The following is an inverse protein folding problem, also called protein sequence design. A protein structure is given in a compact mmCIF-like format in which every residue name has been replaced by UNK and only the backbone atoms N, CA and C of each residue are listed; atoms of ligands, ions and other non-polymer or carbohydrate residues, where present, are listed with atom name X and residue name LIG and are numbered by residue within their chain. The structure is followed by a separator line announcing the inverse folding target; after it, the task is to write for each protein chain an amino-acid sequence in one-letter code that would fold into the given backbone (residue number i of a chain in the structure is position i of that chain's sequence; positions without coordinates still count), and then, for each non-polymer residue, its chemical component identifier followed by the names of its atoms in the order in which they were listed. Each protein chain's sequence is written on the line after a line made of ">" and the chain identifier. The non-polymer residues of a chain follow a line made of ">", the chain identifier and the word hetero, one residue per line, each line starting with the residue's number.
data_IF_769387772441
#
_entry.id   IF_769387772441
#
_cell.length_a   1.000
_cell.length_b   1.000
_cell.length_c   1.000
_cell.angle_alpha   90.00
_cell.angle_beta   90.00
_cell.angle_gamma   90.00
#
_symmetry.space_group_name_H-M   'P 1'
#
loop_
_entity.id
_entity.type
_entity.pdbx_description
1 polymer ?
#
# COMPACT_ATOMS: atom_id res chain seq x y z
N UNK A 1 -8.66 -44.05 3.46
CA UNK A 1 -9.51 -42.94 3.13
C UNK A 1 -9.46 -41.72 3.67
N UNK A 2 -9.11 -41.16 2.41
CA UNK A 2 -9.18 -39.39 2.50
C UNK A 2 -7.86 -38.81 3.35
N UNK A 3 -6.80 -38.06 2.13
CA UNK A 3 -6.32 -36.68 2.29
C UNK A 3 -6.39 -35.86 3.46
N UNK A 4 -5.03 -35.80 3.73
CA UNK A 4 -5.08 -34.17 4.77
C UNK A 4 -5.56 -32.92 3.70
N UNK A 5 -5.02 -31.62 4.46
CA UNK A 5 -4.64 -30.74 4.59
C UNK A 5 -3.91 -30.17 5.66
N UNK A 6 -3.03 -29.83 5.37
CA UNK A 6 -2.03 -28.59 5.48
C UNK A 6 -2.54 -28.00 6.47
N UNK A 7 -1.89 -27.31 7.76
CA UNK A 7 -2.00 -25.93 8.50
C UNK A 7 -0.87 -25.33 8.33
N UNK A 8 -1.16 -23.77 7.56
CA UNK A 8 0.29 -22.90 7.56
C UNK A 8 1.51 -22.85 8.36
N UNK A 9 2.43 -22.43 7.56
CA UNK A 9 3.74 -22.41 8.30
C UNK A 9 3.45 -20.95 9.24
N UNK A 10 4.24 -20.48 10.06
CA UNK A 10 4.14 -19.27 10.52
C UNK A 10 5.00 -18.27 9.81
N UNK A 11 4.21 -17.08 9.87
CA UNK A 11 5.29 -16.50 8.35
C UNK A 11 6.27 -15.06 9.55
N UNK A 12 7.15 -16.21 9.07
CA UNK A 12 8.42 -15.20 9.67
C UNK A 12 8.87 -14.13 8.69
N UNK A 13 8.79 -12.18 9.38
CA UNK A 13 9.28 -11.54 8.61
C UNK A 13 10.24 -11.51 7.53
N UNK A 14 10.10 -11.84 6.38
CA UNK A 14 10.90 -11.74 5.68
C UNK A 14 12.28 -10.35 5.79
N UNK A 15 13.43 -10.77 5.82
CA UNK A 15 14.18 -9.65 6.21
C UNK A 15 14.67 -9.23 5.07
N UNK A 16 14.05 -7.64 4.91
CA UNK A 16 14.20 -6.56 3.69
C UNK A 16 15.98 -6.61 3.43
N UNK A 17 16.40 -7.40 2.41
CA UNK A 17 17.76 -7.38 1.92
C UNK A 17 18.04 -5.35 2.07
N UNK A 18 19.07 -5.32 2.92
CA UNK A 18 20.00 -4.06 3.00
C UNK A 18 20.22 -3.44 1.62
N UNK A 19 20.49 -3.88 0.36
CA UNK A 19 21.24 -4.03 -0.55
C UNK A 19 20.41 -3.53 -1.84
N UNK A 20 18.78 -3.53 -1.23
CA UNK A 20 18.27 -3.40 -2.69
C UNK A 20 17.87 -2.25 -3.40
N UNK A 21 19.02 -0.91 -2.77
CA UNK A 21 18.99 0.52 -3.42
C UNK A 21 20.27 0.71 -4.07
N UNK A 22 20.56 0.27 -5.21
CA UNK A 22 21.31 0.78 -6.45
C UNK A 22 21.32 2.21 -5.84
N UNK A 23 22.25 2.70 -5.59
CA UNK A 23 22.75 4.27 -5.34
C UNK A 23 23.38 4.51 -6.70
N UNK A 24 21.91 5.01 -7.48
CA UNK A 24 22.16 5.66 -9.47
C UNK A 24 23.32 6.88 -9.12
N UNK A 25 24.82 6.85 -9.14
CA UNK A 25 25.36 7.89 -9.02
C UNK A 25 24.65 8.77 -9.96
N UNK A 26 24.76 10.33 -9.47
CA UNK A 26 24.09 11.41 -10.18
C UNK A 26 24.61 11.35 -11.74
N UNK A 27 23.54 11.58 -13.43
CA UNK A 27 24.16 12.09 -14.12
C UNK A 27 24.81 13.07 -13.83
N UNK A 28 25.35 13.60 -14.89
CA UNK A 28 25.95 15.01 -14.63
C UNK A 28 24.81 15.83 -15.30
N UNK A 29 25.01 16.86 -14.33
CA UNK A 29 24.16 18.20 -14.91
C UNK A 29 22.90 17.34 -15.32
N UNK A 30 21.50 17.00 -14.72
CA UNK A 30 20.34 16.79 -15.66
C UNK A 30 19.93 18.32 -15.67
N UNK A 31 19.52 18.61 -17.39
CA UNK A 31 19.10 20.10 -17.20
C UNK A 31 17.77 20.42 -16.50
N UNK A 32 17.49 21.62 -17.14
CA UNK A 32 15.86 21.94 -16.04
C UNK A 32 14.67 21.84 -16.42
N UNK A 33 14.90 20.48 -17.39
CA UNK A 33 13.40 19.85 -18.15
C UNK A 33 12.48 18.76 -17.12
N UNK A 34 13.49 17.79 -16.25
CA UNK A 34 13.11 16.71 -15.75
C UNK A 34 13.15 17.13 -14.10
N UNK A 35 12.05 16.84 -13.40
CA UNK A 35 11.85 16.55 -12.04
C UNK A 35 10.84 15.73 -11.62
N UNK A 36 11.41 14.80 -10.74
CA UNK A 36 11.00 14.05 -9.76
C UNK A 36 10.52 13.93 -8.75
N UNK A 37 9.33 13.51 -8.00
CA UNK A 37 9.46 12.99 -6.28
C UNK A 37 8.85 12.04 -6.23
N UNK A 38 9.33 11.28 -5.44
CA UNK A 38 8.96 9.99 -4.54
C UNK A 38 8.89 9.94 -3.43
N UNK A 39 7.71 9.12 -2.86
CA UNK A 39 7.79 9.15 -1.07
C UNK A 39 6.97 7.70 -1.25
N UNK A 40 7.80 7.38 -0.41
CA UNK A 40 7.59 5.95 0.45
C UNK A 40 6.85 6.33 1.99
N UNK A 41 6.28 5.59 2.32
CA UNK A 41 5.47 5.99 4.20
C UNK A 41 5.40 4.64 4.35
N UNK A 42 6.29 3.55 5.07
CA UNK A 42 5.74 1.98 5.84
C UNK A 42 5.07 3.21 6.99
N UNK A 43 3.80 2.29 7.99
CA UNK A 43 3.13 2.16 8.75
C UNK A 43 3.27 0.88 9.63
N UNK A 44 3.60 0.72 10.94
CA UNK A 44 3.46 -0.50 11.51
C UNK A 44 2.86 -0.57 13.44
N UNK A 45 1.71 -1.25 13.74
CA UNK A 45 1.53 -1.24 14.72
C UNK A 45 1.99 -2.08 15.42
N UNK A 46 2.39 -2.12 17.05
CA UNK A 46 2.78 -2.91 17.85
C UNK A 46 2.51 -2.66 19.16
N UNK A 47 2.19 -3.17 20.20
CA UNK A 47 1.89 -3.50 21.68
C UNK A 47 1.15 -1.79 21.62
N UNK A 48 0.52 -1.36 21.07
CA UNK A 48 -0.75 -0.32 21.77
C UNK A 48 -0.05 0.98 20.73
N UNK A 49 1.19 1.10 20.03
CA UNK A 49 1.87 1.98 19.55
C UNK A 49 1.66 1.71 17.92
N UNK A 50 2.00 3.17 17.29
CA UNK A 50 2.26 2.74 15.79
C UNK A 50 3.14 3.43 15.47
N UNK A 51 4.22 2.70 14.46
CA UNK A 51 5.59 3.55 14.17
C UNK A 51 5.50 3.85 12.67
N UNK A 52 6.12 4.83 12.44
CA UNK A 52 5.50 5.10 11.38
C UNK A 52 7.52 5.75 9.99
N UNK A 53 7.44 5.26 9.48
CA UNK A 53 8.77 5.47 8.32
C UNK A 53 8.76 5.85 6.85
N UNK A 54 9.03 7.25 6.76
CA UNK A 54 8.88 7.71 5.13
C UNK A 54 10.52 7.93 4.86
N UNK A 55 10.31 7.84 3.37
CA UNK A 55 11.33 8.19 2.92
C UNK A 55 11.17 9.22 1.85
N UNK A 56 11.32 10.28 1.24
CA UNK A 56 11.03 11.39 0.38
C UNK A 56 12.18 11.42 -0.42
N UNK A 57 12.39 11.15 -1.88
CA UNK A 57 13.25 11.33 -2.63
C UNK A 57 12.85 12.43 -3.80
N UNK A 58 13.65 13.63 -3.71
CA UNK A 58 13.67 14.49 -4.91
C UNK A 58 15.02 14.68 -6.19
N UNK A 59 13.92 14.80 -7.44
CA UNK A 59 15.48 15.13 -8.21
C UNK A 59 14.83 16.70 -8.71
N UNK A 60 15.47 18.11 -8.03
CA UNK A 60 15.02 19.31 -8.28
C UNK A 60 16.52 19.83 -8.70
N UNK A 61 16.54 20.85 -9.82
CA UNK A 61 17.19 21.51 -10.14
C UNK A 61 19.17 20.86 -11.01
N UNK A 62 18.53 19.46 -11.20
CA UNK A 62 20.06 18.38 -11.48
C UNK A 62 20.41 17.89 -10.08
N UNK A 63 20.03 18.06 -8.69
CA UNK A 63 20.22 17.81 -7.65
C UNK A 63 19.34 16.70 -6.77
N UNK A 64 20.04 15.65 -6.96
CA UNK A 64 19.07 14.48 -6.10
C UNK A 64 19.10 14.34 -4.33
N UNK A 65 18.29 15.02 -3.85
CA UNK A 65 17.87 14.73 -2.25
C UNK A 65 17.07 13.69 -2.15
N UNK A 66 17.20 13.22 -0.77
CA UNK A 66 16.76 12.40 -0.39
C UNK A 66 16.79 12.61 1.33
N UNK A 67 15.62 12.62 2.00
CA UNK A 67 15.45 12.38 3.30
C UNK A 67 14.33 11.56 4.05
N UNK A 68 14.88 11.27 5.23
CA UNK A 68 14.03 9.95 5.63
C UNK A 68 13.56 10.21 6.97
N UNK A 69 12.33 10.55 7.70
CA UNK A 69 12.09 10.33 8.82
C UNK A 69 11.71 9.10 9.73
N UNK A 70 11.48 8.98 11.08
CA UNK A 70 11.18 7.78 11.39
C UNK A 70 10.42 8.34 12.77
N UNK A 71 9.14 8.03 12.66
CA UNK A 71 8.12 8.76 14.30
C UNK A 71 7.32 7.65 14.61
N UNK A 72 7.25 7.60 16.19
CA UNK A 72 6.44 6.94 16.68
C UNK A 72 5.12 7.60 16.79
N UNK A 73 3.61 7.47 16.46
CA UNK A 73 2.71 8.10 16.31
C UNK A 73 1.37 7.29 17.36
N UNK A 74 0.82 7.89 18.03
CA UNK A 74 -0.66 7.04 18.53
C UNK A 74 -0.96 6.10 17.81
N UNK A 75 -1.42 4.74 18.07
CA UNK A 75 -2.08 3.74 17.53
C UNK A 75 -3.57 4.40 16.28
N UNK A 76 -4.39 5.12 16.97
CA UNK A 76 -5.71 5.34 16.72
C UNK A 76 -4.95 6.35 15.42
N UNK A 77 -3.87 6.61 15.07
CA UNK A 77 -3.35 7.73 13.46
C UNK A 77 -3.30 6.78 12.76
N UNK A 78 -2.50 5.09 13.19
CA UNK A 78 -2.22 3.60 12.38
C UNK A 78 -3.76 2.77 11.97
N UNK A 79 -4.86 2.75 13.02
CA UNK A 79 -6.52 2.70 12.37
C UNK A 79 -7.08 3.22 11.82
N UNK A 80 -7.34 4.47 11.66
CA UNK A 80 -7.49 5.77 10.84
C UNK A 80 -7.32 5.46 9.71
N UNK A 81 -5.60 5.43 9.30
CA UNK A 81 -5.07 5.10 7.96
C UNK A 81 -5.66 3.93 7.44
N UNK A 82 -5.80 2.62 7.80
CA UNK A 82 -6.23 1.34 7.83
C UNK A 82 -7.59 1.60 7.13
N UNK A 83 -8.24 2.00 7.88
CA UNK A 83 -9.81 2.55 7.58
C UNK A 83 -10.31 2.96 6.28
N UNK A 84 -9.52 4.15 5.87
CA UNK A 84 -9.19 4.79 5.05
C UNK A 84 -8.98 4.00 3.64
N UNK A 85 -7.96 3.19 4.18
CA UNK A 85 -7.49 2.68 2.87
C UNK A 85 -8.54 1.56 2.85
N UNK A 86 -8.66 0.89 3.54
CA UNK A 86 -10.16 -0.09 3.27
C UNK A 86 -11.16 0.10 2.62
N UNK A 87 -11.59 1.33 3.11
CA UNK A 87 -12.74 2.51 2.54
C UNK A 87 -12.57 2.82 0.83
N UNK A 88 -11.10 3.22 0.83
CA UNK A 88 -10.91 3.60 -0.55
C UNK A 88 -10.92 2.18 -1.48
N UNK A 89 -10.06 1.40 -0.96
CA UNK A 89 -10.59 0.06 -1.60
C UNK A 89 -11.77 -0.61 -2.52
N UNK A 90 -12.52 -0.36 -1.06
CA UNK A 90 -14.24 -0.92 -1.43
C UNK A 90 -14.59 -0.26 -2.37
N UNK A 91 -14.85 1.17 -2.58
CA UNK A 91 -15.69 1.92 -2.89
C UNK A 91 -14.71 1.69 -4.59
N UNK A 92 -13.78 1.87 -4.78
CA UNK A 92 -13.33 1.95 -6.08
C UNK A 92 -13.50 -0.02 -7.01
N UNK A 93 -13.67 -0.77 -5.55
CA UNK A 93 -13.94 -2.24 -6.21
C UNK A 93 -15.62 -2.09 -6.41
N UNK A 94 -16.60 -1.03 -5.97
CA UNK A 94 -17.92 -1.25 -5.89
C UNK A 94 -18.26 -0.68 -7.15
N UNK A 95 -17.16 0.65 -7.71
CA UNK A 95 -17.76 1.25 -9.10
C UNK A 95 -17.01 0.15 -9.97
N UNK A 96 -15.76 -0.23 -9.93
CA UNK A 96 -15.64 -1.84 -11.03
C UNK A 96 -16.52 -2.94 -11.00
N UNK A 97 -17.20 -2.88 -9.93
CA UNK A 97 -18.18 -4.60 -9.96
C UNK A 97 -19.10 -4.00 -10.60
N UNK A 98 -19.74 -2.29 -10.72
CA UNK A 98 -21.28 -1.94 -10.66
C UNK A 98 -20.76 -1.62 -12.74
N UNK A 99 -19.90 -1.17 -13.09
CA UNK A 99 -19.57 -0.69 -14.40
C UNK A 99 -19.09 -2.84 -15.12
N UNK A 100 -18.92 -3.09 -14.36
CA UNK A 100 -18.94 -4.80 -14.57
C UNK A 100 -20.36 -5.51 -14.83
N UNK A 101 -21.07 -5.02 -13.88
CA UNK A 101 -22.80 -5.73 -13.67
C UNK A 101 -23.42 -4.85 -15.11
N UNK A 102 -22.82 -3.73 -15.74
CA UNK A 102 -23.49 -3.64 -16.95
C UNK A 102 -23.06 -4.30 -18.18
N UNK A 103 -22.26 -5.15 -17.62
CA UNK A 103 -21.71 -5.80 -19.20
C UNK A 103 -22.18 -7.56 -19.04
N UNK A 104 -22.65 -7.47 -18.63
CA UNK A 104 -23.12 -9.25 -17.68
C UNK A 104 -25.00 -8.61 -17.77
N UNK A 105 -25.62 -9.91 -18.94
CA UNK A 105 -26.89 -10.03 -18.76
C UNK A 105 -27.72 -10.49 -17.37
N UNK A 106 -28.61 -9.52 -17.15
CA UNK A 106 -29.06 -9.43 -16.01
C UNK A 106 -30.20 -10.91 -15.74
N UNK A 107 -30.28 -11.62 -14.55
CA UNK A 107 -31.47 -11.86 -14.13
C UNK A 107 -30.90 -11.41 -12.61
N UNK A 108 -31.10 -10.40 -12.03
CA UNK A 108 -31.68 -10.51 -10.65
C UNK A 108 -32.74 -11.04 -10.71
N UNK A 109 -33.25 -12.04 -10.11
CA UNK A 109 -34.04 -12.48 -9.60
C UNK A 109 -34.41 -12.12 -8.18
N UNK A 110 -35.05 -11.23 -7.59
CA UNK A 110 -35.49 -10.58 -6.17
C UNK A 110 -35.69 -12.00 -5.34
N UNK A 111 -34.88 -12.27 -4.38
CA UNK A 111 -35.72 -12.92 -2.66
C UNK A 111 -37.13 -12.28 -2.82
N UNK A 112 -38.33 -13.07 -3.14
CA UNK A 112 -39.17 -13.04 -1.55
C UNK A 112 -39.56 -14.55 -1.64
N UNK A 113 -38.57 -15.23 -0.23
CA UNK A 113 -39.44 -16.03 0.41
C UNK A 113 -39.53 -15.62 1.66
N UNK A 114 -40.80 -15.45 2.07
CA UNK A 114 -41.16 -15.26 3.28
C UNK A 114 -42.06 -16.39 4.18
N UNK A 115 -41.73 -16.74 5.15
CA UNK A 115 -42.85 -17.59 5.88
C UNK A 115 -42.55 -19.36 5.96
#
# INVERSE_FOLDING_TARGET
>A
MKKHPVRLAERVPGKVAKNALEVIEAPAKAGPFFSFRYSSVEMSAIGGRARAKGKTTRLEDGTVTSETFERDLERGVYDRAVNDAQRYFLDQTALMLKSLSFLLPYSWKQRTDRD
#
